data_IF_083713843213
#
_entry.id   IF_083713843213
#
_cell.length_a   1.000
_cell.length_b   1.000
_cell.length_c   1.000
_cell.angle_alpha   90.00
_cell.angle_beta   90.00
_cell.angle_gamma   90.00
#
_symmetry.space_group_name_H-M   'P 1'
#
loop_
_entity.id
_entity.type
_entity.pdbx_description
1 polymer ?
#
# COMPACT_ATOMS: atom_id res chain seq x y z
N UNK A 1 -12.44 -3.80 1.63
CA UNK A 1 -12.25 -5.16 2.04
C UNK A 1 -10.67 -4.75 2.35
N UNK A 2 -10.81 -5.34 3.26
CA UNK A 2 -9.26 -5.51 4.38
C UNK A 2 -8.70 -6.55 4.49
N UNK A 3 -7.08 -6.46 4.28
CA UNK A 3 -6.24 -7.45 4.10
C UNK A 3 -5.98 -8.30 5.53
N UNK A 4 -6.58 -9.53 5.62
CA UNK A 4 -5.86 -10.27 6.93
C UNK A 4 -4.36 -11.01 6.57
N UNK A 5 -3.81 -10.80 7.52
CA UNK A 5 -2.35 -11.47 7.67
C UNK A 5 -1.77 -11.47 8.79
N UNK A 6 -1.00 -12.76 9.12
CA UNK A 6 -0.49 -13.55 10.39
C UNK A 6 0.44 -12.17 10.91
N UNK A 7 0.14 -11.52 12.22
CA UNK A 7 0.78 -10.78 12.78
C UNK A 7 1.95 -11.38 14.13
N UNK A 8 3.05 -11.13 14.03
CA UNK A 8 3.37 -11.86 15.56
C UNK A 8 4.38 -10.81 16.45
N UNK A 9 3.20 -10.73 16.83
CA UNK A 9 3.65 -8.94 18.26
C UNK A 9 4.91 -10.24 19.42
N UNK A 10 6.31 -8.98 19.36
CA UNK A 10 7.23 -9.46 20.16
C UNK A 10 6.73 -8.85 21.13
N UNK A 11 6.94 -7.30 21.32
CA UNK A 11 6.46 -6.92 22.29
C UNK A 11 5.65 -5.38 22.26
N UNK A 12 5.23 -5.31 23.34
CA UNK A 12 4.57 -3.82 23.36
C UNK A 12 5.07 -2.41 24.06
N UNK A 13 5.49 -1.68 23.36
CA UNK A 13 6.00 -0.33 23.86
C UNK A 13 4.80 0.65 24.55
N UNK A 14 4.90 1.29 26.03
CA UNK A 14 3.82 2.03 25.95
C UNK A 14 4.76 3.42 25.97
N UNK A 15 4.35 3.95 25.02
CA UNK A 15 4.75 6.07 25.29
C UNK A 15 4.04 7.14 25.17
N UNK A 16 3.58 7.85 26.23
CA UNK A 16 2.34 8.39 27.18
C UNK A 16 3.82 10.22 27.42
N UNK A 17 2.50 10.93 27.44
CA UNK A 17 2.89 12.06 27.51
C UNK A 17 2.35 13.43 27.34
N UNK A 18 2.18 14.44 27.37
CA UNK A 18 1.67 15.83 26.83
C UNK A 18 2.19 16.21 25.82
N UNK A 19 1.42 16.41 24.92
CA UNK A 19 1.66 17.07 23.43
C UNK A 19 1.92 18.67 23.24
N UNK A 20 2.85 18.78 23.12
CA UNK A 20 3.48 19.85 22.87
C UNK A 20 2.95 20.96 22.04
N UNK A 21 1.92 20.02 20.94
CA UNK A 21 1.21 20.90 19.56
C UNK A 21 -0.17 21.11 20.54
N UNK A 22 -0.75 20.39 21.34
CA UNK A 22 -2.37 20.44 21.93
C UNK A 22 -2.53 20.55 23.12
N UNK A 23 -1.42 20.10 23.61
CA UNK A 23 -1.56 20.48 25.52
C UNK A 23 -2.10 19.03 25.94
N UNK A 24 -2.98 18.34 25.06
CA UNK A 24 -3.26 17.06 25.76
C UNK A 24 -2.96 15.85 26.26
N UNK A 25 -2.92 15.28 26.74
CA UNK A 25 -2.30 13.84 27.32
C UNK A 25 -2.35 12.95 26.07
N UNK A 26 -1.29 12.12 25.47
CA UNK A 26 -1.19 10.92 24.82
C UNK A 26 -0.92 9.71 25.66
N UNK A 27 -1.26 8.58 25.33
CA UNK A 27 -0.80 7.67 25.53
C UNK A 27 -1.00 6.47 24.12
N UNK A 28 0.11 5.76 23.81
CA UNK A 28 0.06 5.35 22.68
C UNK A 28 1.03 4.30 23.01
N UNK A 29 0.64 2.79 22.26
CA UNK A 29 1.12 1.46 22.16
C UNK A 29 1.79 1.31 20.77
N UNK A 30 3.37 1.04 21.04
CA UNK A 30 3.34 1.06 19.82
C UNK A 30 3.69 -1.00 19.98
N UNK A 31 3.53 -1.64 19.05
CA UNK A 31 3.80 -2.92 19.03
C UNK A 31 5.61 -3.03 17.77
N UNK A 32 6.53 -3.93 18.40
CA UNK A 32 7.27 -4.61 17.71
C UNK A 32 6.66 -5.87 17.39
N UNK A 33 6.69 -5.71 16.26
CA UNK A 33 6.12 -6.82 15.66
C UNK A 33 6.87 -7.45 14.05
N UNK A 34 6.73 -9.06 13.73
CA UNK A 34 6.59 -9.33 12.37
C UNK A 34 5.21 -9.77 11.65
N UNK A 35 5.51 -9.22 10.25
CA UNK A 35 4.43 -9.15 9.69
C UNK A 35 4.58 -10.21 8.50
N UNK A 36 3.39 -11.07 7.98
CA UNK A 36 3.74 -12.53 7.26
C UNK A 36 2.85 -11.87 5.91
N UNK A 37 3.37 -11.57 4.61
CA UNK A 37 2.39 -11.30 3.67
C UNK A 37 2.69 -12.35 2.27
N UNK A 38 1.46 -11.95 1.88
CA UNK A 38 1.38 -12.77 0.41
C UNK A 38 1.47 -11.67 -0.60
N UNK A 39 2.08 -11.33 -1.82
CA UNK A 39 2.44 -10.81 -2.70
C UNK A 39 2.58 -11.52 -3.83
N UNK A 40 2.00 -10.68 -4.76
CA UNK A 40 2.46 -10.98 -6.50
C UNK A 40 3.92 -11.14 -6.41
N UNK A 41 4.66 -11.16 -5.70
CA UNK A 41 5.85 -10.93 -5.69
C UNK A 41 6.56 -12.06 -4.83
N UNK A 42 5.49 -12.79 -4.56
CA UNK A 42 5.76 -13.99 -3.53
C UNK A 42 5.50 -13.93 -2.02
N UNK A 43 5.66 -14.99 -0.90
CA UNK A 43 5.98 -14.50 0.35
C UNK A 43 7.39 -13.91 0.61
N UNK A 44 6.89 -13.27 1.84
CA UNK A 44 7.46 -12.56 2.45
C UNK A 44 7.20 -12.30 3.91
N UNK A 45 8.23 -11.63 4.57
CA UNK A 45 7.98 -11.65 6.45
C UNK A 45 9.00 -10.24 6.52
N UNK A 46 8.00 -9.05 7.23
CA UNK A 46 8.53 -7.98 7.43
C UNK A 46 8.22 -7.51 8.74
N UNK A 47 9.84 -6.81 9.29
CA UNK A 47 10.24 -6.82 10.51
C UNK A 47 9.59 -5.36 10.56
N UNK A 48 8.87 -4.49 12.11
CA UNK A 48 9.06 -3.67 11.81
C UNK A 48 7.79 -2.61 13.02
N UNK A 49 7.92 -1.69 12.97
CA UNK A 49 6.79 -0.95 14.10
C UNK A 49 5.54 -0.68 13.86
N UNK A 50 4.25 -1.03 14.85
CA UNK A 50 3.39 -0.42 14.30
C UNK A 50 2.19 0.23 15.91
N UNK A 51 1.76 1.51 15.21
CA UNK A 51 1.04 1.73 16.35
C UNK A 51 -0.34 1.23 16.95
N UNK A 52 -0.68 0.32 17.79
CA UNK A 52 -2.11 -0.66 18.14
C UNK A 52 -2.86 0.79 18.18
N UNK A 53 -4.11 0.39 17.83
CA UNK A 53 -5.34 1.50 18.24
C UNK A 53 -6.30 1.56 19.30
N UNK A 54 -6.61 2.67 20.04
CA UNK A 54 -6.89 2.82 21.55
C UNK A 54 -7.63 1.45 22.10
N UNK A 55 -8.19 0.90 21.08
CA UNK A 55 -9.04 -0.49 21.26
C UNK A 55 -8.81 -1.98 21.50
N UNK A 56 -7.08 -1.50 20.77
CA UNK A 56 -6.28 -2.91 20.63
C UNK A 56 -4.68 -2.36 22.26
N UNK A 57 -4.67 -1.59 22.86
CA UNK A 57 -4.34 -1.21 23.46
C UNK A 57 -2.91 -2.29 24.83
N UNK A 58 -4.21 -3.22 24.98
CA UNK A 58 -4.06 -3.90 25.67
C UNK A 58 -3.65 -5.58 24.94
N UNK A 59 -3.55 -5.18 23.86
CA UNK A 59 -3.08 -6.40 23.05
C UNK A 59 -1.71 -6.74 23.76
N UNK A 60 -1.15 -8.11 24.01
CA UNK A 60 -0.11 -9.05 24.53
C UNK A 60 0.77 -9.93 23.26
N UNK A 61 1.74 -9.67 23.46
CA UNK A 61 2.77 -10.47 23.02
C UNK A 61 2.20 -11.63 22.12
N UNK A 62 2.31 -13.17 21.07
CA UNK A 62 1.75 -13.49 20.42
C UNK A 62 1.77 -13.49 19.43
N UNK A 63 1.19 -14.31 18.17
CA UNK A 63 0.57 -14.61 17.01
C UNK A 63 -0.77 -14.33 16.65
N UNK A 64 -1.47 -13.53 15.88
CA UNK A 64 -2.61 -13.16 15.35
C UNK A 64 -2.67 -12.68 14.09
N UNK A 65 -3.83 -13.21 13.93
CA UNK A 65 -4.47 -12.41 12.30
C UNK A 65 -5.31 -11.00 12.30
N UNK A 66 -4.05 -10.36 12.19
CA UNK A 66 -4.70 -8.72 11.75
C UNK A 66 -5.37 -8.72 10.46
N UNK A 67 -6.22 -7.31 10.78
CA UNK A 67 -6.98 -6.77 9.90
C UNK A 67 -6.22 -5.65 9.62
N UNK A 68 -6.33 -5.30 8.17
CA UNK A 68 -5.06 -4.35 8.20
C UNK A 68 -6.53 -3.33 7.36
N UNK A 69 -6.10 -1.96 7.25
CA UNK A 69 -6.96 -0.64 6.52
C UNK A 69 -5.36 0.19 6.72
N UNK A 70 -5.94 1.16 5.87
CA UNK A 70 -4.93 2.42 5.73
C UNK A 70 -5.47 3.25 6.24
N UNK A 71 -4.72 4.31 7.29
CA UNK A 71 -4.87 5.40 7.28
C UNK A 71 -3.84 6.53 7.13
N UNK A 72 -4.42 7.81 7.65
CA UNK A 72 -3.11 9.00 7.65
C UNK A 72 -2.45 9.37 8.47
N UNK A 73 -0.80 9.41 8.35
CA UNK A 73 -0.01 9.60 9.71
C UNK A 73 -0.44 11.25 9.83
N UNK A 74 0.41 11.70 10.84
CA UNK A 74 0.41 13.32 11.42
C UNK A 74 1.07 14.05 10.20
N UNK A 75 1.95 13.81 9.73
CA UNK A 75 2.76 13.72 8.81
C UNK A 75 2.27 13.82 7.69
N UNK A 76 0.95 13.26 7.32
CA UNK A 76 0.34 13.24 5.81
C UNK A 76 0.72 11.60 5.25
N UNK A 77 1.92 11.11 5.75
CA UNK A 77 1.98 10.01 4.81
C UNK A 77 0.66 8.42 5.12
N UNK A 78 0.42 7.88 4.26
CA UNK A 78 -0.26 6.73 4.56
C UNK A 78 0.47 5.65 5.06
N UNK A 79 -0.35 5.25 6.28
CA UNK A 79 0.32 4.05 7.64
C UNK A 79 -0.29 3.35 7.58
N UNK A 80 0.08 1.72 7.79
CA UNK A 80 -1.27 0.89 8.13
C UNK A 80 -1.76 0.81 9.26
N UNK A 81 -2.82 0.92 9.84
CA UNK A 81 -3.59 0.57 10.75
C UNK A 81 -4.30 -0.62 10.85
N UNK A 82 -4.15 -1.03 12.31
CA UNK A 82 -4.79 -2.35 12.63
C UNK A 82 -6.03 -1.94 12.43
N UNK A 83 -7.19 -3.13 12.27
CA UNK A 83 -8.94 -2.48 12.67
C UNK A 83 -9.40 -4.15 13.19
N UNK A 84 -9.18 -4.50 13.06
CA UNK A 84 -9.33 -5.84 14.06
C UNK A 84 -7.85 -6.73 14.16
N UNK A 85 -7.82 -7.60 15.20
CA UNK A 85 -7.12 -8.26 15.43
C UNK A 85 -7.50 -9.45 16.61
N UNK A 86 -6.92 -10.64 16.31
CA UNK A 86 -7.56 -12.25 16.70
C UNK A 86 -6.20 -13.28 17.37
N UNK A 87 -6.58 -13.71 17.81
CA UNK A 87 -5.85 -14.98 18.62
C UNK A 87 -5.30 -15.66 17.26
N UNK A 88 -4.23 -15.83 16.38
CA UNK A 88 -4.14 -17.15 15.69
C UNK A 88 -4.31 -18.46 15.99
N UNK A 89 -5.14 -19.20 15.84
CA UNK A 89 -5.38 -20.59 15.81
C UNK A 89 -5.34 -21.29 14.92
N UNK A 90 -4.84 -22.62 15.48
CA UNK A 90 -4.74 -24.06 14.63
C UNK A 90 -5.14 -24.13 12.83
N UNK A 91 -6.47 -23.27 13.08
CA UNK A 91 -7.44 -23.31 11.64
C UNK A 91 -7.07 -22.29 10.64
N UNK A 92 -7.01 -20.76 11.16
CA UNK A 92 -6.69 -19.83 10.67
C UNK A 92 -5.69 -19.89 9.44
N UNK A 93 -6.62 -19.55 8.25
CA UNK A 93 -5.46 -19.69 7.17
C UNK A 93 -4.66 -18.32 7.14
N UNK A 94 -3.40 -17.80 7.26
CA UNK A 94 -2.84 -16.97 7.65
C UNK A 94 -2.36 -15.96 6.64
N UNK A 95 -2.65 -16.12 5.35
CA UNK A 95 -2.45 -14.68 4.30
C UNK A 95 -3.32 -14.77 3.36
N UNK A 96 -4.06 -14.09 3.29
CA UNK A 96 -4.84 -13.59 2.09
C UNK A 96 -4.29 -12.92 1.26
N UNK A 97 -4.59 -12.86 -0.35
CA UNK A 97 -3.53 -12.29 -1.00
C UNK A 97 -3.72 -11.00 -0.74
N UNK A 98 -3.04 -9.46 -1.22
CA UNK A 98 -3.26 -8.63 -0.93
C UNK A 98 -4.09 -8.11 -2.26
N UNK A 99 -5.07 -7.41 -1.72
CA UNK A 99 -6.22 -6.88 -2.48
C UNK A 99 -5.24 -5.60 -3.41
N UNK A 100 -5.84 -5.45 -4.76
CA UNK A 100 -5.61 -4.57 -5.26
C UNK A 100 -6.99 -3.45 -4.82
N UNK A 101 -6.28 -1.99 -4.70
CA UNK A 101 -6.93 -0.39 -3.86
C UNK A 101 -7.14 0.60 -5.14
N UNK A 102 -8.11 1.08 -5.42
CA UNK A 102 -8.23 1.93 -6.19
C UNK A 102 -7.23 3.13 -5.61
N UNK A 103 -6.61 4.01 -6.10
CA UNK A 103 -5.46 4.83 -6.17
C UNK A 103 -5.30 6.42 -6.97
N UNK A 104 -5.86 7.52 -7.01
CA UNK A 104 -5.81 8.43 -7.92
C UNK A 104 -4.87 8.97 -7.66
N UNK A 105 -3.57 9.13 -8.53
CA UNK A 105 -2.33 9.78 -8.56
C UNK A 105 -2.52 11.37 -8.48
N UNK A 106 -2.76 12.55 -7.68
CA UNK A 106 -3.00 13.37 -7.86
C UNK A 106 -1.55 14.58 -8.74
N UNK A 107 -0.78 14.23 -7.60
CA UNK A 107 0.60 15.24 -7.84
C UNK A 107 1.87 14.11 -7.35
N UNK A 108 3.08 14.26 -8.17
CA UNK A 108 4.31 13.69 -7.80
C UNK A 108 5.10 14.01 -7.46
N UNK A 109 6.00 14.33 -6.26
CA UNK A 109 7.11 15.33 -6.06
C UNK A 109 8.16 14.83 -5.93
N UNK A 110 9.05 15.28 -6.63
CA UNK A 110 10.36 14.74 -6.83
C UNK A 110 11.50 15.19 -6.03
N UNK A 111 11.99 14.54 -5.20
CA UNK A 111 12.92 14.86 -4.18
C UNK A 111 14.44 14.43 -4.88
N UNK A 112 15.04 15.31 -5.46
CA UNK A 112 17.08 14.53 -5.67
C UNK A 112 17.59 15.28 -4.69
N UNK A 113 19.14 14.53 -4.89
CA UNK A 113 20.49 14.76 -3.62
C UNK A 113 21.25 13.59 -3.96
N UNK A 114 22.35 14.24 -2.82
CA UNK A 114 23.13 13.11 -2.46
C UNK A 114 23.57 12.76 -1.35
N UNK A 115 23.05 11.35 -0.89
CA UNK A 115 23.04 10.95 -0.55
C UNK A 115 24.11 11.00 1.14
N UNK A 116 23.74 11.91 2.40
CA UNK A 116 24.91 12.10 3.47
C UNK A 116 25.27 10.47 3.67
N UNK A 117 24.82 9.45 4.00
CA UNK A 117 25.38 8.24 4.50
C UNK A 117 26.42 7.70 3.28
N UNK A 118 25.79 7.70 1.84
CA UNK A 118 26.23 6.32 1.16
C UNK A 118 26.91 7.44 -0.21
N UNK A 119 27.10 8.88 0.16
CA UNK A 119 27.84 9.58 -1.21
C UNK A 119 27.17 9.78 -2.60
N UNK A 120 25.83 8.84 -2.39
CA UNK A 120 25.39 8.47 -4.06
C UNK A 120 24.13 8.99 -4.33
N UNK A 121 23.81 9.42 -5.56
CA UNK A 121 22.82 10.26 -5.71
C UNK A 121 21.10 9.28 -5.39
N UNK A 122 20.18 10.54 -4.84
CA UNK A 122 19.59 9.97 -4.79
C UNK A 122 18.32 10.60 -5.90
N UNK A 123 17.17 9.69 -6.21
CA UNK A 123 16.14 10.28 -6.73
C UNK A 123 14.53 9.88 -6.25
N UNK A 124 14.04 10.27 -4.87
CA UNK A 124 12.55 9.72 -5.02
C UNK A 124 11.68 10.58 -5.12
N UNK A 125 10.39 9.48 -5.53
CA UNK A 125 9.09 10.58 -6.25
C UNK A 125 8.42 10.60 -4.73
N UNK A 126 7.41 11.02 -4.82
CA UNK A 126 6.75 10.53 -3.71
C UNK A 126 5.30 11.16 -4.46
N UNK A 127 4.17 10.28 -4.25
CA UNK A 127 2.93 10.83 -4.87
C UNK A 127 2.03 11.10 -3.68
N UNK A 128 1.53 12.65 -3.63
CA UNK A 128 0.22 12.82 -3.23
C UNK A 128 -1.05 11.67 -3.91
N UNK A 129 -1.84 11.42 -3.21
CA UNK A 129 -2.85 10.52 -3.88
C UNK A 129 -4.24 10.44 -3.09
N UNK A 130 -4.73 10.33 -3.15
CA UNK A 130 -6.10 9.53 -3.20
C UNK A 130 -6.50 8.29 -2.78
N UNK A 131 -6.33 7.59 -1.77
CA UNK A 131 -6.28 5.83 -1.90
C UNK A 131 -7.95 5.90 -1.49
N UNK A 132 -9.01 4.80 -2.31
CA UNK A 132 -10.28 4.13 -2.06
C UNK A 132 -10.20 3.10 -1.40
N UNK A 133 -10.47 2.95 0.27
CA UNK A 133 -10.69 2.23 0.16
C UNK A 133 -12.11 1.41 -0.18
N UNK A 134 -12.06 0.12 -0.39
CA UNK A 134 -13.22 -0.69 -1.01
C UNK A 134 -14.04 -1.67 0.11
N UNK A 135 -14.11 -0.88 1.26
CA UNK A 135 -14.85 -0.65 2.32
C UNK A 135 -16.72 -0.53 1.99
N UNK A 136 -17.98 -1.66 2.36
CA UNK A 136 -18.98 -1.72 2.20
C UNK A 136 -19.49 0.22 3.02
N UNK A 137 -19.25 0.24 4.09
CA UNK A 137 -19.72 1.12 5.09
C UNK A 137 -18.76 2.59 5.48
N UNK A 138 -19.62 3.34 4.01
CA UNK A 138 -19.21 4.66 3.46
C UNK A 138 -17.75 4.76 2.76
N UNK A 139 -18.12 5.95 1.83
CA UNK A 139 -16.93 6.40 1.10
C UNK A 139 -15.44 6.92 1.77
N UNK A 140 -15.07 6.91 2.95
CA UNK A 140 -13.68 7.49 3.64
C UNK A 140 -12.94 7.73 2.44
N UNK A 141 -12.35 8.38 1.54
CA UNK A 141 -11.36 8.80 1.25
C UNK A 141 -10.16 8.80 1.71
N UNK A 142 -9.20 8.42 1.72
CA UNK A 142 -7.99 8.92 2.41
C UNK A 142 -6.79 9.38 1.35
N UNK A 143 -6.47 11.04 1.79
CA UNK A 143 -5.64 11.62 1.34
C UNK A 143 -4.66 11.59 1.82
N UNK A 144 -3.17 10.58 1.32
CA UNK A 144 -2.15 10.64 1.59
C UNK A 144 -1.11 11.16 1.08
N UNK A 145 0.18 10.34 1.14
CA UNK A 145 1.60 10.50 0.62
C UNK A 145 1.85 9.16 0.67
N UNK A 146 2.58 8.78 -0.51
CA UNK A 146 3.35 7.36 -0.86
C UNK A 146 4.92 7.86 -1.45
N UNK A 147 5.49 6.77 -1.24
CA UNK A 147 6.98 6.96 -1.49
C UNK A 147 6.83 5.86 -3.29
N UNK A 148 6.99 6.57 -3.92
CA UNK A 148 6.54 5.88 -5.43
C UNK A 148 7.90 4.63 -5.81
N UNK A 149 7.74 3.30 -6.11
CA UNK A 149 9.12 2.41 -6.35
C UNK A 149 9.92 2.82 -7.45
N UNK A 150 10.81 2.30 -7.99
CA UNK A 150 11.51 2.46 -9.06
C UNK A 150 10.97 2.28 -10.56
N UNK A 151 10.01 1.18 -10.52
CA UNK A 151 9.14 0.83 -11.67
C UNK A 151 7.94 2.12 -12.34
N UNK A 152 7.69 2.27 -11.22
CA UNK A 152 6.47 3.51 -11.24
C UNK A 152 6.88 5.17 -10.97
N UNK A 153 7.87 5.67 -11.11
CA UNK A 153 8.47 6.92 -10.84
C UNK A 153 8.04 7.56 -11.81
N UNK A 154 7.81 7.30 -13.15
CA UNK A 154 7.54 7.92 -14.50
C UNK A 154 5.97 7.59 -14.48
N UNK A 155 5.21 7.54 -13.31
CA UNK A 155 3.27 7.62 -13.10
C UNK A 155 3.36 8.56 -13.32
N UNK A 156 2.28 8.89 -14.35
CA UNK A 156 1.34 10.07 -14.90
C UNK A 156 0.28 10.55 -13.45
N UNK A 157 -0.29 11.27 -13.45
CA UNK A 157 -1.61 11.86 -12.84
C UNK A 157 -2.64 10.92 -13.46
N UNK A 158 -3.57 10.46 -12.80
CA UNK A 158 -4.41 9.59 -13.18
C UNK A 158 -4.89 8.27 -12.34
N UNK A 159 -5.89 7.74 -12.56
CA UNK A 159 -6.35 6.65 -11.32
C UNK A 159 -5.83 5.21 -11.67
N UNK A 160 -5.27 4.92 -10.63
CA UNK A 160 -5.05 3.20 -10.78
C UNK A 160 -5.36 2.39 -10.15
N UNK A 161 -5.26 0.84 -10.59
CA UNK A 161 -5.16 -0.18 -9.17
C UNK A 161 -4.29 -0.10 -8.69
N UNK A 162 -3.40 -0.26 -7.77
CA UNK A 162 -2.43 -0.41 -6.69
C UNK A 162 -2.83 -1.56 -6.06
N UNK A 163 -1.87 -2.82 -5.90
CA UNK A 163 -1.50 -3.50 -4.97
C UNK A 163 -0.12 -3.20 -3.66
N UNK A 164 -0.60 -3.61 -2.83
CA UNK A 164 0.21 -2.88 -1.23
C UNK A 164 1.12 -4.10 -1.22
N UNK A 165 1.65 -3.87 -0.81
CA UNK A 165 3.08 -4.67 0.53
C UNK A 165 3.14 -3.81 1.27
N UNK A 166 3.68 -4.61 2.33
CA UNK A 166 4.20 -3.34 3.89
C UNK A 166 5.72 -3.42 3.71
N UNK A 167 6.70 -2.36 4.06
CA UNK A 167 7.82 -2.37 4.16
C UNK A 167 8.26 -1.53 5.19
N UNK A 168 9.76 -2.18 5.81
CA UNK A 168 10.02 -1.09 7.28
C UNK A 168 10.60 0.12 6.34
N UNK A 169 9.94 1.16 6.97
CA UNK A 169 10.32 2.68 7.11
C UNK A 169 11.92 2.99 7.55
N UNK A 170 12.38 4.09 7.59
CA UNK A 170 14.12 4.30 7.67
C UNK A 170 14.04 4.03 9.50
N UNK A 171 12.62 4.86 10.43
CA UNK A 171 12.15 4.79 11.80
C UNK A 171 11.86 3.50 12.19
N UNK A 172 12.04 2.27 11.62
CA UNK A 172 11.60 0.95 11.69
C UNK A 172 10.10 1.02 11.58
N UNK A 173 9.26 1.91 11.13
CA UNK A 173 7.79 2.05 11.31
C UNK A 173 7.25 0.87 9.77
N UNK A 174 5.88 0.50 10.07
CA UNK A 174 5.73 -0.59 9.04
C UNK A 174 5.30 0.42 8.10
N UNK A 175 5.28 0.59 6.69
CA UNK A 175 4.50 1.17 5.57
C UNK A 175 4.18 0.68 4.13
N UNK A 176 3.31 1.38 4.34
CA UNK A 176 2.73 0.59 2.22
C UNK A 176 3.78 0.77 1.08
N UNK A 177 3.80 0.06 0.51
CA UNK A 177 4.76 0.15 -0.59
C UNK A 177 3.87 -0.54 -1.49
N UNK A 178 4.32 0.36 -2.75
CA UNK A 178 3.35 -0.28 -4.14
C UNK A 178 3.90 -1.35 -4.61
N UNK A 179 3.67 -2.48 -5.14
CA UNK A 179 3.98 -3.35 -5.49
C UNK A 179 3.73 -3.63 -6.91
N UNK A 180 2.94 -3.28 -7.24
CA UNK A 180 2.40 -3.53 -9.26
C UNK A 180 1.03 -2.04 -8.93
N UNK A 181 1.16 -1.41 -10.24
CA UNK A 181 0.20 -0.27 -10.15
C UNK A 181 0.11 -0.63 -11.74
N UNK A 182 -1.21 -0.81 -11.82
CA UNK A 182 -1.99 -0.97 -13.61
C UNK A 182 -2.98 0.62 -13.33
N UNK A 183 -3.16 1.49 -14.83
CA UNK A 183 -3.95 2.13 -14.83
C UNK A 183 -5.45 1.70 -14.37
N UNK A 184 -6.48 2.53 -13.80
CA UNK A 184 -8.03 2.26 -13.58
C UNK A 184 -8.83 2.39 -15.27
N UNK A 185 -8.28 1.22 -16.25
CA UNK A 185 -9.57 1.61 -17.10
C UNK A 185 -10.50 0.78 -16.83
N UNK A 186 -11.45 2.12 -17.28
CA UNK A 186 -13.12 1.98 -16.92
C UNK A 186 -13.44 0.95 -18.38
N UNK A 187 -12.64 0.37 -19.38
CA UNK A 187 -12.97 -0.42 -20.23
C UNK A 187 -13.42 -1.92 -20.31
N UNK A 188 -14.94 -2.15 -19.28
CA UNK A 188 -15.84 -2.75 -20.28
C UNK A 188 -16.71 -2.03 -21.53
N UNK A 189 -16.10 -1.47 -22.36
CA UNK A 189 -16.94 -1.51 -23.74
C UNK A 189 -15.55 -2.62 -24.31
N UNK A 190 -16.33 -4.10 -24.69
CA UNK A 190 -15.52 -4.67 -26.27
C UNK A 190 -15.24 -3.68 -27.47
N UNK A 191 -14.56 -2.78 -27.32
CA UNK A 191 -14.45 -2.62 -28.71
C UNK A 191 -14.19 -3.86 -29.57
N UNK A 192 -15.50 -3.64 -30.19
CA UNK A 192 -15.51 -4.86 -31.81
C UNK A 192 -14.10 -4.97 -32.64
N UNK A 193 -13.75 -5.66 -32.46
CA UNK A 193 -12.26 -6.03 -33.49
C UNK A 193 -12.57 -5.22 -34.31
N UNK A 194 -11.69 -4.79 -35.21
CA UNK A 194 -11.50 -3.73 -35.99
C UNK A 194 -11.00 -5.28 -37.55
N UNK A 195 -12.18 -5.60 -37.98
CA UNK A 195 -12.18 -6.63 -39.24
C UNK A 195 -11.39 -5.65 -40.26
N UNK A 196 -9.98 -6.19 -40.58
CA UNK A 196 -9.18 -5.61 -40.97
C UNK A 196 -9.80 -6.00 -42.76
N UNK A 197 -10.07 -4.98 -43.11
CA UNK A 197 -10.33 -4.47 -44.67
C UNK A 197 -8.93 -4.95 -45.32
N UNK A 198 -8.99 -6.59 -46.05
CA UNK A 198 -7.51 -7.03 -46.65
C UNK A 198 -8.05 -6.56 -47.98
N UNK A 199 -7.26 -5.69 -48.47
CA UNK A 199 -7.30 -5.02 -49.92
C UNK A 199 -6.41 -5.76 -50.46
N UNK A 200 -7.20 -6.92 -51.67
CA UNK A 200 -6.95 -7.58 -52.45
C UNK A 200 -6.41 -7.20 -53.59
N UNK A 201 -4.89 -6.63 -53.73
CA UNK A 201 -4.40 -6.13 -54.94
C UNK A 201 -3.75 -7.70 -55.48
N UNK A 202 -4.69 -7.82 -56.73
CA UNK A 202 -3.92 -9.21 -57.56
C UNK A 202 -4.15 -8.65 -59.04
N UNK A 203 -2.99 -8.15 -59.46
CA UNK A 203 -2.40 -7.81 -61.00
C UNK A 203 -1.52 -8.94 -61.29
N UNK A 204 -1.96 -10.02 -62.35
CA UNK A 204 -1.19 -10.42 -63.25
C UNK A 204 -1.50 -11.33 -63.99
N UNK A 205 -1.72 -10.69 -65.00
CA UNK A 205 -1.19 -11.06 -66.71
C UNK A 205 -1.49 -12.26 -67.45
N UNK A 206 -2.58 -12.56 -68.68
CA UNK A 206 -2.14 -13.33 -69.37
C UNK A 206 -2.91 -12.48 -70.94
N UNK A 207 -2.68 -12.87 -72.01
CA UNK A 207 -3.03 -12.97 -73.32
C UNK A 207 -3.58 -12.04 -74.03
N UNK A 208 -2.66 -11.58 -74.69
CA UNK A 208 -3.20 -11.42 -76.68
C UNK A 208 -2.05 -11.53 -76.88
#
# INVERSE_FOLDING_TARGET
MTSKQKLTILEVTRRQGISSKTGRPYDMRIADCILWQTTSEGDDSVVGLITLPDVLKDSREGEYLAEFAFGRSFEGQLVPRIVALQPFGDGANPTSPIEKQRVSIINVVRREGISSKTGRPYDMRTAQCILWPNASDGPRRIVGTITLPEFAKETPKGEYFAEFAMTQSMDCHLVPRIVALHPYANDARPTATPKATAAAKATASAAA
#
